data_IF_049360606397
#
_entry.id   IF_049360606397
#
_cell.length_a   1.000
_cell.length_b   1.000
_cell.length_c   1.000
_cell.angle_alpha   90.00
_cell.angle_beta   90.00
_cell.angle_gamma   90.00
#
_symmetry.space_group_name_H-M   'P 1'
#
loop_
_entity.id
_entity.type
_entity.pdbx_description
1 polymer ?
#
# COMPACT_ATOMS: atom_id res chain seq x y z
N UNK A 1 -11.77 -0.16 -25.06
CA UNK A 1 -13.83 -1.42 -25.43
C UNK A 1 -14.42 -1.30 -24.15
N UNK A 2 -14.37 -0.78 -22.82
CA UNK A 2 -14.32 -0.94 -21.50
C UNK A 2 -15.31 0.31 -21.60
N UNK A 3 -15.38 1.71 -22.07
CA UNK A 3 -15.81 2.97 -22.17
C UNK A 3 -16.64 3.12 -22.97
N UNK A 4 -16.98 1.81 -24.16
CA UNK A 4 -17.95 2.16 -25.21
C UNK A 4 -19.02 1.70 -25.19
N UNK A 5 -19.75 3.03 -24.75
CA UNK A 5 -21.39 2.81 -24.76
C UNK A 5 -22.12 2.05 -25.36
N UNK A 6 -21.98 1.39 -26.62
CA UNK A 6 -22.39 0.19 -27.47
C UNK A 6 -22.38 -1.14 -27.41
N UNK A 7 -21.07 -1.23 -26.19
CA UNK A 7 -20.52 -2.45 -25.79
C UNK A 7 -21.56 -3.92 -25.28
N UNK A 8 -21.99 -2.83 -24.01
CA UNK A 8 -23.47 -3.29 -23.23
C UNK A 8 -24.74 -3.95 -24.52
N UNK A 9 -25.10 -3.03 -25.36
CA UNK A 9 -26.16 -3.78 -25.94
C UNK A 9 -25.88 -4.69 -26.77
N UNK A 10 -24.46 -4.76 -27.53
CA UNK A 10 -23.82 -5.48 -28.42
C UNK A 10 -23.59 -7.26 -27.56
N UNK A 11 -23.08 -6.90 -26.25
CA UNK A 11 -22.68 -7.75 -25.75
C UNK A 11 -24.53 -8.27 -25.08
N UNK A 12 -25.66 -7.85 -24.67
CA UNK A 12 -26.86 -8.09 -24.77
C UNK A 12 -27.83 -9.23 -25.43
N UNK A 13 -26.80 -8.65 -26.94
CA UNK A 13 -27.98 -8.92 -28.10
C UNK A 13 -26.70 -10.33 -28.48
N UNK A 14 -25.46 -10.25 -28.38
CA UNK A 14 -24.88 -11.76 -28.68
C UNK A 14 -25.33 -12.76 -27.91
N UNK A 15 -25.41 -12.55 -26.33
CA UNK A 15 -26.02 -13.18 -25.11
C UNK A 15 -27.57 -14.07 -25.58
N UNK A 16 -28.04 -13.26 -26.18
CA UNK A 16 -29.68 -13.24 -26.74
C UNK A 16 -29.69 -14.06 -27.94
N UNK A 17 -28.91 -14.17 -28.64
CA UNK A 17 -28.49 -14.64 -29.81
C UNK A 17 -28.05 -16.45 -29.66
N UNK A 18 -27.15 -16.60 -28.50
CA UNK A 18 -26.54 -17.51 -27.84
C UNK A 18 -27.32 -18.39 -27.09
N UNK A 19 -28.99 -17.38 -26.61
CA UNK A 19 -29.78 -18.31 -26.23
C UNK A 19 -29.57 -18.64 -24.29
N UNK A 20 -28.24 -17.52 -23.94
CA UNK A 20 -28.30 -17.15 -22.35
C UNK A 20 -28.58 -16.25 -21.77
N UNK A 21 -29.50 -15.26 -22.12
CA UNK A 21 -30.13 -14.44 -21.61
C UNK A 21 -31.47 -14.81 -21.04
N UNK A 22 -32.02 -14.67 -19.71
CA UNK A 22 -33.27 -14.88 -19.78
C UNK A 22 -34.42 -13.88 -19.67
N UNK A 23 -34.09 -12.57 -19.45
CA UNK A 23 -34.04 -10.93 -19.56
C UNK A 23 -33.13 -9.69 -19.90
N UNK A 24 -33.35 -8.81 -20.91
CA UNK A 24 -32.94 -8.01 -20.95
C UNK A 24 -33.78 -6.22 -20.61
N UNK A 25 -33.43 -5.41 -19.98
CA UNK A 25 -34.01 -4.58 -19.29
C UNK A 25 -33.17 -2.90 -19.44
N UNK A 26 -33.13 -2.14 -19.61
CA UNK A 26 -32.63 -0.87 -19.49
C UNK A 26 -32.91 -0.28 -18.06
N UNK A 27 -31.94 -0.28 -17.48
CA UNK A 27 -31.57 0.53 -15.98
C UNK A 27 -31.18 1.82 -15.92
N UNK A 28 -31.86 2.74 -15.32
CA UNK A 28 -30.65 3.81 -14.85
C UNK A 28 -30.48 4.07 -13.33
N UNK A 29 -29.21 4.43 -13.59
CA UNK A 29 -28.99 4.15 -11.73
C UNK A 29 -27.81 5.23 -11.86
N UNK A 30 -27.65 6.13 -10.82
CA UNK A 30 -25.93 6.25 -10.38
C UNK A 30 -25.16 5.84 -10.63
N UNK A 31 -23.73 6.32 -11.28
CA UNK A 31 -22.41 6.02 -11.28
C UNK A 31 -21.22 6.70 -11.00
N UNK A 32 -20.61 5.80 -10.29
CA UNK A 32 -19.48 7.14 -9.65
C UNK A 32 -18.62 7.67 -10.81
N UNK A 33 -18.01 8.97 -10.67
CA UNK A 33 -16.97 9.73 -11.86
C UNK A 33 -16.13 9.99 -10.59
N UNK A 34 -15.17 10.42 -11.68
CA UNK A 34 -13.58 10.92 -11.01
C UNK A 34 -13.60 12.18 -10.53
N UNK A 35 -13.84 12.62 -9.62
CA UNK A 35 -14.01 14.28 -8.96
C UNK A 35 -13.09 14.95 -9.61
N UNK A 36 -12.19 14.49 -9.97
CA UNK A 36 -10.93 15.31 -11.15
C UNK A 36 -11.32 15.67 -12.49
N UNK A 37 -12.01 15.15 -12.91
CA UNK A 37 -12.29 14.40 -14.50
C UNK A 37 -13.01 14.33 -14.91
N UNK A 38 -14.21 14.49 -13.90
CA UNK A 38 -15.51 13.74 -14.24
C UNK A 38 -15.70 12.63 -15.44
N UNK A 39 -14.65 11.87 -15.45
CA UNK A 39 -15.08 10.56 -15.91
C UNK A 39 -15.34 9.48 -15.50
N UNK A 40 -16.15 8.62 -16.12
CA UNK A 40 -17.11 7.68 -15.20
C UNK A 40 -15.42 6.33 -14.89
N UNK A 41 -15.68 6.08 -13.52
CA UNK A 41 -14.69 5.14 -12.94
C UNK A 41 -14.95 4.03 -13.29
N UNK A 42 -13.53 3.08 -13.24
CA UNK A 42 -13.91 1.56 -14.01
C UNK A 42 -13.12 0.52 -12.60
N UNK A 43 -14.22 0.41 -12.07
CA UNK A 43 -13.91 -0.91 -11.59
C UNK A 43 -12.80 -2.05 -11.70
N UNK A 44 -11.47 -2.06 -11.58
CA UNK A 44 -10.45 -2.99 -11.98
C UNK A 44 -9.86 -3.42 -10.89
N UNK A 45 -9.47 -4.80 -10.79
CA UNK A 45 -8.41 -5.13 -9.82
C UNK A 45 -6.85 -4.85 -10.33
N UNK A 46 -6.45 -4.27 -8.97
CA UNK A 46 -5.10 -4.05 -9.14
C UNK A 46 -4.24 -4.65 -8.00
N UNK A 47 -3.00 -4.85 -8.38
CA UNK A 47 -2.26 -5.55 -7.40
C UNK A 47 -1.83 -4.74 -6.57
N UNK A 48 -2.11 -5.14 -5.40
CA UNK A 48 -1.68 -3.66 -3.90
C UNK A 48 -1.24 -5.00 -2.73
N UNK A 49 -0.87 -3.84 -2.07
CA UNK A 49 0.00 -4.52 -0.31
C UNK A 49 -0.96 -4.08 0.16
N UNK A 50 -1.05 -5.64 1.07
CA UNK A 50 -1.91 -5.40 2.26
C UNK A 50 -1.72 -5.44 3.53
N UNK A 51 -2.01 -5.30 4.84
CA UNK A 51 -1.75 -5.45 6.17
C UNK A 51 -2.51 -6.44 6.43
N UNK A 52 -1.85 -7.33 6.76
CA UNK A 52 -2.97 -8.75 7.22
C UNK A 52 -3.94 -8.75 8.79
N UNK A 53 -4.71 -7.68 8.59
CA UNK A 53 -4.95 -7.26 9.99
C UNK A 53 -6.11 -8.02 10.20
N UNK A 54 -6.51 -9.03 9.64
CA UNK A 54 -7.72 -10.08 9.85
C UNK A 54 -6.98 -10.98 10.58
N UNK A 55 -5.44 -11.60 11.26
CA UNK A 55 -4.87 -12.60 11.94
C UNK A 55 -4.92 -11.63 13.39
N UNK A 56 -4.67 -10.25 13.31
CA UNK A 56 -5.56 -9.51 14.59
C UNK A 56 -6.79 -9.76 15.42
N UNK A 57 -7.37 -9.68 14.25
CA UNK A 57 -9.40 -9.65 14.61
C UNK A 57 -9.76 -10.33 15.91
N UNK A 58 -9.07 -11.49 16.66
CA UNK A 58 -9.50 -11.98 17.44
C UNK A 58 -8.88 -11.16 18.95
N UNK A 59 -7.99 -10.80 18.85
CA UNK A 59 -6.92 -10.12 19.67
C UNK A 59 -7.42 -8.88 20.17
N UNK A 60 -7.73 -8.16 19.04
CA UNK A 60 -8.03 -6.76 19.10
C UNK A 60 -9.24 -6.84 19.69
N UNK A 61 -10.25 -8.05 19.18
CA UNK A 61 -11.84 -7.64 19.95
C UNK A 61 -11.86 -8.10 21.15
N UNK A 62 -10.80 -8.86 21.97
CA UNK A 62 -10.87 -9.28 23.38
C UNK A 62 -10.26 -8.07 23.94
N UNK A 63 -8.98 -7.14 23.17
CA UNK A 63 -8.76 -6.19 23.82
C UNK A 63 -9.36 -5.15 23.84
N UNK A 64 -10.82 -5.03 23.10
CA UNK A 64 -11.89 -3.82 23.19
C UNK A 64 -12.88 -4.19 24.01
N UNK A 65 -12.95 -5.25 24.88
CA UNK A 65 -13.91 -5.45 26.01
C UNK A 65 -12.83 -4.25 27.55
N UNK A 66 -11.58 -4.77 27.15
CA UNK A 66 -10.98 -4.29 28.50
C UNK A 66 -10.88 -2.97 28.34
N UNK A 67 -11.42 -2.10 27.44
CA UNK A 67 -11.84 -0.39 27.55
C UNK A 67 -12.72 0.11 28.31
N UNK A 68 -12.84 0.71 28.92
CA UNK A 68 -14.09 1.36 29.56
C UNK A 68 -14.64 2.63 28.35
N UNK A 69 -15.38 2.55 27.26
CA UNK A 69 -16.23 3.14 26.52
C UNK A 69 -17.16 4.04 27.40
N UNK A 70 -17.53 5.32 27.17
CA UNK A 70 -18.26 6.47 27.26
C UNK A 70 -18.96 6.75 25.81
N UNK A 71 -19.95 6.71 25.44
CA UNK A 71 -21.28 5.70 25.79
C UNK A 71 -20.57 4.24 25.73
N UNK A 72 -21.05 3.37 26.66
CA UNK A 72 -20.86 1.51 26.54
C UNK A 72 -20.81 0.91 25.03
N UNK A 73 -21.97 1.47 24.31
CA UNK A 73 -22.65 1.18 23.04
C UNK A 73 -21.11 1.23 21.85
N UNK A 74 -20.81 2.31 21.97
CA UNK A 74 -19.79 2.02 21.19
C UNK A 74 -18.90 1.15 21.24
N UNK A 75 -18.54 0.93 22.09
CA UNK A 75 -17.11 -0.25 22.38
C UNK A 75 -18.21 -2.05 21.66
N UNK A 76 -19.39 -1.88 22.88
CA UNK A 76 -20.60 -3.43 21.75
C UNK A 76 -20.80 -3.22 20.94
N UNK A 77 -21.49 -1.69 20.03
CA UNK A 77 -21.86 -1.64 19.02
C UNK A 77 -21.27 -1.68 17.83
N UNK A 78 -20.91 -0.61 17.04
CA UNK A 78 -20.30 -0.10 15.98
C UNK A 78 -18.97 -0.44 15.95
N UNK A 79 -18.36 0.23 16.93
CA UNK A 79 -16.40 -0.28 16.73
C UNK A 79 -16.48 -1.91 16.94
N UNK A 80 -16.97 -2.82 18.12
CA UNK A 80 -17.26 -4.04 18.47
C UNK A 80 -17.40 -4.71 17.07
N UNK A 81 -18.41 -4.42 16.21
CA UNK A 81 -18.99 -5.02 15.05
C UNK A 81 -17.98 -4.84 14.15
N UNK A 82 -17.17 -3.56 13.73
CA UNK A 82 -16.35 -3.35 12.92
C UNK A 82 -15.44 -4.49 13.22
N UNK A 83 -14.66 -4.56 14.45
CA UNK A 83 -13.70 -5.69 14.99
C UNK A 83 -13.80 -7.08 14.58
N UNK A 84 -15.21 -7.50 14.75
CA UNK A 84 -15.58 -8.58 14.62
C UNK A 84 -15.72 -9.16 13.28
N UNK A 85 -15.80 -7.79 12.36
CA UNK A 85 -15.58 -7.95 10.49
C UNK A 85 -14.35 -7.39 10.28
N UNK A 86 -13.18 -7.49 10.86
CA UNK A 86 -12.20 -7.29 10.39
C UNK A 86 -11.86 -7.20 9.10
N UNK A 87 -11.40 -7.10 8.27
CA UNK A 87 -10.85 -7.14 6.75
C UNK A 87 -9.52 -6.42 7.33
N UNK A 88 -8.69 -7.46 6.11
CA UNK A 88 -7.36 -7.05 5.53
C UNK A 88 -7.42 -5.50 4.89
N UNK A 89 -6.36 -4.54 5.28
CA UNK A 89 -6.05 -3.30 5.19
C UNK A 89 -5.17 -3.19 3.76
N UNK A 90 -5.90 -2.73 2.88
CA UNK A 90 -5.11 -2.29 1.62
C UNK A 90 -4.48 -1.29 1.85
N UNK A 91 -3.29 -1.46 2.11
CA UNK A 91 -2.34 -0.35 2.62
C UNK A 91 -1.47 0.66 1.08
N UNK A 92 -1.23 0.21 0.16
CA UNK A 92 -0.58 1.06 -1.15
C UNK A 92 -1.48 1.93 -1.45
N UNK A 93 -0.81 2.62 -2.31
CA UNK A 93 -2.01 3.98 -2.68
C UNK A 93 -0.66 4.10 -4.12
N UNK A 94 -1.30 4.38 -5.18
CA UNK A 94 -0.66 4.41 -6.70
C UNK A 94 -0.42 6.33 -6.63
N UNK A 95 0.34 7.13 -5.78
CA UNK A 95 0.42 8.17 -5.87
C UNK A 95 2.11 8.42 -6.35
N UNK A 96 2.22 9.75 -6.02
CA UNK A 96 3.66 10.56 -6.16
C UNK A 96 4.14 10.50 -4.99
N UNK A 97 3.08 11.58 -4.35
CA UNK A 97 4.11 12.42 -3.26
C UNK A 97 2.88 11.02 -2.05
N UNK A 98 4.04 11.34 -0.64
CA UNK A 98 3.53 10.78 0.27
C UNK A 98 4.98 9.72 0.94
N UNK A 99 4.50 9.07 2.25
CA UNK A 99 5.31 8.34 2.47
C UNK A 99 5.85 7.06 1.49
N UNK A 100 6.82 6.86 1.08
CA UNK A 100 7.08 5.73 0.05
C UNK A 100 7.08 4.20 1.02
N UNK A 101 6.33 3.41 -0.17
CA UNK A 101 6.63 1.58 0.62
C UNK A 101 8.06 1.36 1.47
N UNK A 102 8.37 0.98 1.85
CA UNK A 102 9.43 0.44 2.25
C UNK A 102 9.89 -0.95 1.92
N UNK A 103 9.37 -1.49 0.79
CA UNK A 103 9.36 -2.71 -0.04
C UNK A 103 10.19 -2.62 -1.19
N UNK A 104 11.42 -3.46 -1.21
CA UNK A 104 11.98 -3.69 -2.88
C UNK A 104 11.69 -5.31 -2.91
N UNK A 105 11.29 -5.39 -4.18
CA UNK A 105 11.12 -6.82 -4.81
C UNK A 105 11.86 -6.85 -5.57
N UNK A 106 12.07 -8.54 -6.42
CA UNK A 106 13.00 -8.91 -7.12
C UNK A 106 12.44 -9.04 -8.24
N UNK A 107 12.60 -9.42 -9.94
CA UNK A 107 11.40 -9.71 -10.99
C UNK A 107 11.07 -11.66 -10.09
N UNK A 108 12.03 -12.18 -9.70
CA UNK A 108 11.59 -13.62 -8.84
C UNK A 108 10.30 -13.56 -7.73
N UNK A 109 9.95 -12.67 -7.21
CA UNK A 109 9.45 -12.15 -6.25
C UNK A 109 9.92 -12.35 -5.18
N UNK A 110 11.32 -12.12 -5.13
CA UNK A 110 11.37 -11.85 -3.03
C UNK A 110 11.19 -10.80 -2.90
N UNK A 111 11.11 -10.64 -1.59
CA UNK A 111 10.61 -9.38 -1.21
C UNK A 111 11.55 -9.10 0.44
N UNK A 112 11.96 -7.67 0.34
CA UNK A 112 12.43 -7.51 1.62
C UNK A 112 11.44 -6.27 2.17
N UNK A 113 11.04 -6.04 3.24
CA UNK A 113 10.04 -4.95 4.11
C UNK A 113 11.31 -4.24 4.91
N UNK A 114 11.73 -3.07 4.22
CA UNK A 114 12.85 -2.25 5.43
C UNK A 114 12.38 -1.53 6.66
N UNK A 115 12.70 -2.09 7.89
CA UNK A 115 11.55 -1.29 9.05
C UNK A 115 12.62 -0.31 9.93
N UNK A 116 13.81 0.24 9.22
CA UNK A 116 14.70 1.23 9.71
C UNK A 116 15.77 2.14 8.65
N UNK A 117 15.94 3.07 9.17
CA UNK A 117 16.85 3.80 8.20
C UNK A 117 18.20 3.23 8.33
N UNK A 118 19.12 2.56 9.40
CA UNK A 118 20.06 1.88 9.74
C UNK A 118 20.06 0.63 8.83
N UNK A 119 18.95 -0.19 8.49
CA UNK A 119 18.79 -1.33 8.35
C UNK A 119 19.07 -1.11 6.47
N UNK A 120 17.96 -0.23 6.32
CA UNK A 120 18.13 0.49 4.69
C UNK A 120 19.38 0.93 4.28
N UNK A 121 20.44 1.75 4.99
CA UNK A 121 21.94 1.82 5.49
C UNK A 121 22.50 0.72 5.09
N UNK A 122 22.44 -0.35 6.08
CA UNK A 122 22.71 -1.20 5.48
C UNK A 122 23.14 -2.78 4.67
N UNK A 123 21.67 -2.77 4.21
CA UNK A 123 21.31 -3.19 3.25
C UNK A 123 21.80 -2.80 1.74
N UNK A 124 21.98 -1.04 1.64
CA UNK A 124 23.12 -0.58 0.33
C UNK A 124 24.40 -0.94 0.63
N UNK A 125 24.85 -1.06 1.59
CA UNK A 125 26.48 -1.22 1.79
C UNK A 125 26.21 -3.15 1.01
N UNK A 126 25.42 -3.81 1.40
CA UNK A 126 25.71 -5.01 0.92
C UNK A 126 25.34 -5.27 -0.62
N UNK A 127 24.59 -4.26 -1.06
CA UNK A 127 24.32 -3.72 -2.49
C UNK A 127 25.34 -3.05 -3.50
N UNK A 128 26.30 -2.25 -2.57
CA UNK A 128 27.27 -1.80 -3.11
C UNK A 128 28.43 -3.28 -3.17
N UNK A 129 28.76 -3.62 -2.31
CA UNK A 129 29.67 -4.80 -1.88
C UNK A 129 29.33 -5.75 -3.15
N UNK A 130 27.79 -5.90 -3.58
CA UNK A 130 27.48 -7.09 -4.62
C UNK A 130 27.90 -6.26 -5.95
N UNK A 131 28.23 -5.00 -6.02
CA UNK A 131 28.51 -4.46 -7.13
C UNK A 131 26.82 -3.97 -8.02
N UNK A 132 26.06 -3.95 -7.63
CA UNK A 132 24.66 -4.02 -7.87
C UNK A 132 24.76 -1.92 -7.59
N UNK A 133 24.82 -1.40 -6.86
CA UNK A 133 24.84 0.21 -6.29
C UNK A 133 26.41 0.38 -6.58
N UNK A 134 26.92 1.38 -7.23
CA UNK A 134 28.10 2.44 -7.19
C UNK A 134 28.62 3.11 -5.82
N UNK A 135 27.79 3.14 -4.91
CA UNK A 135 27.76 3.79 -3.53
C UNK A 135 26.79 4.03 -2.79
N UNK A 136 26.87 4.18 -1.87
CA UNK A 136 25.93 4.74 -0.92
C UNK A 136 25.18 6.00 -0.46
N UNK A 137 24.40 6.33 -0.97
CA UNK A 137 24.40 8.20 -1.57
C UNK A 137 23.82 8.34 0.38
N UNK A 138 23.63 7.75 0.97
CA UNK A 138 22.98 8.32 2.76
C UNK A 138 24.65 8.60 3.15
N UNK A 139 25.95 7.67 2.80
CA UNK A 139 26.96 7.82 3.58
C UNK A 139 27.91 8.86 2.67
N UNK A 140 27.68 8.91 1.13
CA UNK A 140 28.25 10.64 0.44
C UNK A 140 28.08 11.27 1.35
N UNK A 141 26.62 11.65 1.92
CA UNK A 141 25.96 12.73 2.61
C UNK A 141 26.49 12.57 3.91
N UNK A 142 27.16 11.76 4.23
CA UNK A 142 27.69 11.75 5.98
C UNK A 142 26.75 11.47 6.77
N UNK A 143 25.88 10.82 6.36
CA UNK A 143 24.42 10.06 7.55
C UNK A 143 25.59 9.04 8.49
N UNK A 144 25.23 8.85 9.58
CA UNK A 144 25.71 8.21 10.04
C UNK A 144 24.75 7.37 11.14
N UNK A 145 24.43 5.95 10.61
CA UNK A 145 23.85 5.14 11.28
C UNK A 145 23.64 5.28 13.12
N UNK A 146 22.77 4.83 13.76
CA UNK A 146 22.25 5.40 15.52
C UNK A 146 23.03 7.00 15.77
N UNK A 147 22.89 7.56 15.13
CA UNK A 147 22.57 8.95 15.26
C UNK A 147 21.59 9.41 14.70
N UNK A 148 20.45 9.52 16.22
CA UNK A 148 19.13 9.82 15.75
C UNK A 148 18.93 11.56 16.01
N UNK A 149 20.21 12.26 15.64
CA UNK A 149 20.04 14.20 15.82
C UNK A 149 19.62 14.33 14.61
N UNK A 150 18.51 15.52 14.57
CA UNK A 150 18.11 16.19 13.41
C UNK A 150 18.82 16.14 12.48
N UNK A 151 20.01 16.35 13.04
CA UNK A 151 21.25 17.24 12.25
C UNK A 151 21.27 16.25 11.10
N UNK A 152 21.50 14.94 11.75
CA UNK A 152 22.05 13.65 11.19
C UNK A 152 20.59 13.55 9.89
N UNK A 153 19.51 13.22 10.65
CA UNK A 153 18.56 12.85 9.27
C UNK A 153 17.94 13.83 8.33
N UNK A 154 18.69 15.36 8.43
CA UNK A 154 18.05 16.70 7.44
C UNK A 154 19.26 16.06 6.10
N UNK A 155 20.09 15.42 6.39
CA UNK A 155 21.04 14.62 5.15
C UNK A 155 20.40 14.32 4.23
N UNK A 156 19.68 13.55 4.53
CA UNK A 156 18.70 12.52 3.72
C UNK A 156 17.28 12.38 3.48
N UNK A 157 16.89 12.02 2.23
CA UNK A 157 15.50 12.10 2.08
C UNK A 157 15.10 10.81 1.79
N UNK A 158 13.52 10.47 2.15
CA UNK A 158 13.25 9.13 2.25
C UNK A 158 11.67 9.37 1.11
N UNK A 159 11.45 10.46 0.66
CA UNK A 159 10.44 10.48 0.04
C UNK A 159 10.60 10.12 -1.99
N UNK A 160 10.09 10.52 -2.49
CA UNK A 160 9.94 9.98 -4.03
C UNK A 160 10.64 11.43 -4.55
N UNK A 161 11.72 11.40 -6.05
CA UNK A 161 12.20 10.20 -6.16
C UNK A 161 13.26 9.78 -5.88
N UNK A 162 13.51 10.36 -4.75
CA UNK A 162 15.25 10.00 -4.04
C UNK A 162 15.47 8.55 -3.67
N UNK A 163 14.10 8.39 -3.04
CA UNK A 163 14.34 6.85 -2.68
C UNK A 163 13.90 5.47 -3.38
N UNK A 164 13.86 5.83 -4.71
CA UNK A 164 13.33 5.33 -5.67
C UNK A 164 14.63 4.89 -6.58
N UNK A 165 15.57 5.61 -6.60
CA UNK A 165 17.21 4.84 -7.25
C UNK A 165 17.58 4.29 -6.55
N UNK A 166 17.70 3.88 -5.30
CA UNK A 166 17.94 2.33 -4.87
C UNK A 166 17.46 1.01 -4.68
N UNK A 167 18.78 0.09 -5.50
CA UNK A 167 18.81 -0.69 -5.47
C UNK A 167 19.36 -1.73 -4.59
N UNK A 168 18.58 -3.19 -3.38
CA UNK A 168 19.01 -3.77 -3.20
C UNK A 168 19.33 -5.10 -3.49
N UNK A 169 20.24 -6.11 -2.77
CA UNK A 169 20.76 -7.49 -2.86
C UNK A 169 19.65 -8.35 -2.65
N UNK A 170 18.92 -9.64 -3.27
CA UNK A 170 18.41 -10.25 -2.31
C UNK A 170 19.55 -11.22 -1.88
N UNK A 171 18.86 -12.04 -0.80
CA UNK A 171 19.24 -13.63 -0.41
C UNK A 171 19.78 -14.17 -1.25
N UNK A 172 19.59 -14.39 -2.59
CA UNK A 172 20.23 -15.32 -3.94
C UNK A 172 20.82 -14.22 -4.73
N UNK A 173 21.52 -13.02 -4.39
CA UNK A 173 21.97 -12.29 -5.29
C UNK A 173 21.07 -11.91 -6.11
N UNK A 174 20.10 -11.30 -6.13
CA UNK A 174 19.37 -10.93 -7.26
C UNK A 174 19.26 -9.29 -6.93
N UNK A 175 19.44 -8.59 -7.92
CA UNK A 175 18.75 -7.27 -7.73
C UNK A 175 16.90 -6.67 -7.78
N UNK A 176 16.97 -5.88 -6.48
CA UNK A 176 15.70 -5.54 -5.95
C UNK A 176 15.30 -4.19 -6.60
N UNK A 177 14.18 -4.02 -6.87
CA UNK A 177 14.20 -2.70 -7.10
C UNK A 177 12.89 -2.05 -5.97
N UNK A 178 12.83 -0.36 -5.60
CA UNK A 178 11.49 -0.40 -4.62
C UNK A 178 10.01 -0.50 -4.99
N UNK A 179 9.30 -1.38 -4.48
CA UNK A 179 8.05 -0.52 -4.61
C UNK A 179 7.24 0.52 -4.78
N UNK A 180 6.78 0.96 -6.26
CA UNK A 180 6.39 2.48 -6.29
C UNK A 180 5.46 3.44 -6.10
N UNK A 181 4.42 2.07 -5.16
CA UNK A 181 3.86 2.60 -3.90
C UNK A 181 3.84 3.17 -3.72
N UNK A 182 2.78 3.95 -2.65
CA UNK A 182 3.10 4.91 -1.62
C UNK A 182 2.37 4.19 -0.07
N UNK A 183 2.45 4.36 0.58
CA UNK A 183 1.64 3.83 2.08
C UNK A 183 0.13 5.14 2.12
N UNK A 184 -0.88 4.35 2.31
CA UNK A 184 -2.07 5.24 3.04
C UNK A 184 -1.63 6.16 3.92
N UNK A 185 -2.34 7.21 4.07
CA UNK A 185 -1.82 8.38 4.87
C UNK A 185 -2.49 8.37 5.90
N UNK A 186 -3.30 7.08 6.39
CA UNK A 186 -4.02 6.79 7.59
C UNK A 186 -2.66 5.44 8.09
N UNK A 187 -1.74 5.90 8.15
CA UNK A 187 -1.03 4.89 8.54
C UNK A 187 -0.12 5.94 9.42
N UNK A 188 -0.03 6.73 8.92
CA UNK A 188 0.68 8.38 9.51
C UNK A 188 -0.22 8.46 10.81
N UNK A 189 -1.14 8.31 10.52
CA UNK A 189 -2.24 8.59 11.96
C UNK A 189 -2.12 7.26 12.93
N UNK A 190 -1.93 6.54 12.33
CA UNK A 190 -2.41 4.97 13.08
C UNK A 190 -0.79 5.14 14.06
N UNK A 191 0.45 5.33 13.52
CA UNK A 191 1.12 5.38 13.64
C UNK A 191 2.00 6.01 14.85
N UNK A 192 1.17 7.31 15.16
CA UNK A 192 1.48 8.31 16.19
C UNK A 192 1.61 7.79 17.30
N UNK A 193 1.28 6.25 18.04
CA UNK A 193 1.54 6.20 19.55
C UNK A 193 3.12 6.08 19.36
N UNK A 194 4.03 5.62 18.48
CA UNK A 194 5.46 5.33 18.12
C UNK A 194 5.91 6.44 17.78
N UNK A 195 5.47 7.65 16.74
CA UNK A 195 6.21 9.00 16.57
C UNK A 195 7.08 9.73 17.53
N UNK A 196 6.46 9.50 18.89
CA UNK A 196 7.15 10.56 20.25
C UNK A 196 8.42 10.45 19.80
#
# INVERSE_FOLDING_TARGET
>A
AAKDETLDIRLCMWMKLQNKVFKIEKHTHNYPHCRRTDKPVLYYPLDSWFVRASEMKERMSELNKTITWKPESTGTGRFGKWLENLNDWNLSRSRYWGTPLPIWTSEDGEAICIGSVEELYNEIEKAVAAGVMASNPYKDKGFVPGDYSKENYDKIDLHRPYVDDIKLVSPTGKVMTRELDLIDVWFDSGAMPYAQ
#
